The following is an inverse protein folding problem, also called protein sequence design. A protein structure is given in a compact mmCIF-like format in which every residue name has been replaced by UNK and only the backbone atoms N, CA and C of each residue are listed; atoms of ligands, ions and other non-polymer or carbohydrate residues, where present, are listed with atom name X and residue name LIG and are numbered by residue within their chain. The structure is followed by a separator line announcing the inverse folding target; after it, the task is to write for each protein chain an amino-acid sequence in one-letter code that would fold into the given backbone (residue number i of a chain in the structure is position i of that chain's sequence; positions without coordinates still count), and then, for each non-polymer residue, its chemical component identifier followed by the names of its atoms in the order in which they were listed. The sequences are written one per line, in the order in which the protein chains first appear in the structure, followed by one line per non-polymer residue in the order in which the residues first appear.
data_IF_071418077998
#
_entry.id   IF_071418077998
#
_cell.length_a   1.000
_cell.length_b   1.000
_cell.length_c   1.000
_cell.angle_alpha   90.00
_cell.angle_beta   90.00
_cell.angle_gamma   90.00
#
_symmetry.space_group_name_H-M   'P 1'
#
loop_
_entity.id
_entity.type
_entity.pdbx_description
1 polymer ?
#
# COMPACT_ATOMS: atom_id res chain seq x y z
N UNK A 1 -12.49 -33.34 0.02
CA UNK A 1 -12.32 -31.85 0.19
C UNK A 1 -10.76 -31.40 0.29
N UNK A 2 -10.60 -30.35 -1.24
CA UNK A 2 -9.05 -30.13 -1.01
C UNK A 2 -8.68 -29.07 -0.43
N UNK A 3 -7.58 -29.15 0.11
CA UNK A 3 -6.84 -28.40 1.57
C UNK A 3 -7.66 -26.97 1.07
N UNK A 4 -8.30 -25.99 1.99
CA UNK A 4 -7.99 -24.90 1.70
C UNK A 4 -6.61 -24.20 0.91
N UNK A 5 -6.74 -23.39 0.19
CA UNK A 5 -5.74 -22.87 -0.58
C UNK A 5 -4.93 -21.54 0.34
N UNK A 6 -3.76 -21.57 0.70
CA UNK A 6 -3.30 -20.68 1.17
C UNK A 6 -2.27 -19.37 0.73
N UNK A 7 -2.32 -18.15 1.36
CA UNK A 7 -1.75 -17.09 1.18
C UNK A 7 -0.68 -17.31 0.54
N UNK A 8 0.55 -17.73 0.70
CA UNK A 8 1.37 -18.15 -0.23
C UNK A 8 1.44 -18.99 -1.43
N UNK A 9 0.16 -19.71 -2.07
CA UNK A 9 -0.23 -20.39 -2.61
C UNK A 9 -1.11 -19.02 -3.85
N UNK A 10 -1.78 -18.19 -3.09
CA UNK A 10 -2.31 -17.47 -3.97
C UNK A 10 -1.35 -16.33 -4.55
N UNK A 11 -0.43 -15.78 -3.68
CA UNK A 11 0.59 -14.68 -4.12
C UNK A 11 1.13 -15.63 -5.44
N UNK A 12 1.58 -16.76 -5.44
CA UNK A 12 2.18 -18.08 -6.28
C UNK A 12 1.93 -17.94 -7.14
N UNK A 13 0.22 -17.97 -7.38
CA UNK A 13 -0.52 -18.08 -8.60
C UNK A 13 -0.53 -17.05 -9.08
N UNK A 14 -0.92 -15.77 -8.26
CA UNK A 14 -1.54 -14.24 -9.41
C UNK A 14 -0.07 -13.79 -9.29
N UNK A 15 1.09 -14.01 -8.99
CA UNK A 15 2.58 -13.40 -9.45
C UNK A 15 2.46 -12.91 -10.70
N UNK A 16 2.66 -14.05 -11.88
CA UNK A 16 3.13 -13.69 -13.40
C UNK A 16 1.93 -12.74 -13.85
N UNK A 17 0.72 -12.37 -13.34
CA UNK A 17 -0.63 -11.61 -13.88
C UNK A 17 0.02 -10.23 -12.87
N UNK A 18 0.27 -10.77 -11.97
CA UNK A 18 0.19 -9.01 -11.40
C UNK A 18 2.34 -8.39 -12.17
N UNK A 19 2.95 -9.08 -12.93
CA UNK A 19 4.27 -8.80 -12.90
C UNK A 19 3.91 -8.52 -14.31
N UNK A 20 2.93 -9.07 -15.40
CA UNK A 20 2.09 -8.62 -16.39
C UNK A 20 1.45 -7.10 -16.40
N UNK A 21 1.01 -7.02 -15.16
CA UNK A 21 0.07 -5.89 -15.11
C UNK A 21 1.46 -4.50 -15.25
N UNK A 22 2.59 -5.06 -14.29
CA UNK A 22 3.25 -3.98 -13.98
C UNK A 22 4.15 -3.51 -15.12
N UNK A 23 4.44 -4.33 -16.10
CA UNK A 23 4.86 -4.62 -17.15
C UNK A 23 3.81 -3.90 -18.70
N UNK A 24 3.23 -4.34 -18.38
CA UNK A 24 1.77 -2.89 -19.27
C UNK A 24 1.86 -1.81 -18.40
N UNK A 25 1.96 -1.50 -17.18
CA UNK A 25 1.83 0.01 -16.70
C UNK A 25 3.46 0.73 -17.15
N UNK A 26 4.25 0.68 -16.81
CA UNK A 26 5.61 0.71 -17.27
C UNK A 26 5.75 1.03 -18.82
N UNK A 27 5.25 -0.13 -20.20
CA UNK A 27 5.16 0.12 -21.42
C UNK A 27 4.35 1.27 -21.75
N UNK A 28 2.79 1.74 -20.90
CA UNK A 28 2.43 2.67 -21.49
C UNK A 28 2.43 3.94 -20.58
N UNK A 29 3.28 3.77 -19.91
CA UNK A 29 3.46 5.35 -19.20
C UNK A 29 3.34 6.49 -19.65
N UNK A 30 4.67 6.54 -20.59
CA UNK A 30 4.98 7.91 -21.49
C UNK A 30 3.60 8.16 -22.63
N UNK A 31 2.69 7.39 -22.04
CA UNK A 31 1.16 7.70 -23.61
C UNK A 31 -0.03 7.55 -22.91
N UNK A 32 -0.22 7.13 -21.80
CA UNK A 32 -1.03 7.76 -20.88
C UNK A 32 -1.60 9.36 -20.71
N UNK A 33 -2.89 9.55 -20.78
CA UNK A 33 -3.46 10.67 -20.27
C UNK A 33 -4.47 10.63 -19.08
N UNK A 34 -4.24 11.68 -18.04
CA UNK A 34 -5.16 11.07 -16.61
C UNK A 34 -6.82 11.42 -17.28
N UNK A 35 -7.47 10.33 -16.59
CA UNK A 35 -8.63 10.87 -16.73
C UNK A 35 -9.33 11.86 -15.87
N UNK A 36 -10.27 12.40 -15.75
CA UNK A 36 -11.30 12.96 -14.93
C UNK A 36 -11.28 12.51 -13.51
N UNK A 37 -10.95 13.57 -12.48
CA UNK A 37 -10.56 13.40 -11.05
C UNK A 37 -11.97 12.52 -10.22
N UNK A 38 -11.43 11.73 -9.18
CA UNK A 38 -12.42 10.60 -8.76
C UNK A 38 -12.89 11.62 -7.88
N UNK A 39 -14.24 11.55 -7.95
CA UNK A 39 -15.43 12.17 -7.47
C UNK A 39 -15.11 12.18 -5.54
N UNK A 40 -15.33 13.57 -5.00
CA UNK A 40 -15.35 13.70 -3.42
C UNK A 40 -14.29 13.47 -2.55
N UNK A 41 -13.06 13.74 -3.40
CA UNK A 41 -11.74 13.79 -2.95
C UNK A 41 -11.02 14.87 -2.29
N UNK A 42 -11.90 16.04 -2.56
CA UNK A 42 -11.21 17.31 -2.50
C UNK A 42 -10.63 17.93 -3.18
N UNK A 43 -9.65 18.37 -2.46
CA UNK A 43 -7.78 19.04 -2.99
C UNK A 43 -6.71 18.30 -3.06
N UNK A 44 -7.41 16.47 -2.63
CA UNK A 44 -6.13 15.81 -2.44
C UNK A 44 -5.72 15.26 -4.27
N UNK A 45 -5.11 15.82 -4.86
CA UNK A 45 -4.82 15.53 -6.45
C UNK A 45 -4.18 14.17 -6.20
N UNK A 46 -3.49 13.67 -5.26
CA UNK A 46 -3.04 11.91 -4.89
C UNK A 46 -4.37 11.17 -5.05
N UNK A 47 -5.25 11.55 -4.09
CA UNK A 47 -6.43 10.76 -3.90
C UNK A 47 -7.65 10.68 -4.82
N UNK A 48 -7.33 11.61 -5.60
CA UNK A 48 -8.26 12.24 -7.10
C UNK A 48 -7.82 11.54 -7.91
N UNK A 49 -6.60 11.12 -8.36
CA UNK A 49 -5.71 10.86 -9.65
C UNK A 49 -6.03 9.68 -10.08
N UNK A 50 -6.79 9.70 -11.81
CA UNK A 50 -7.31 7.94 -12.19
C UNK A 50 -6.50 8.18 -13.72
N UNK A 51 -5.86 6.88 -13.69
CA UNK A 51 -5.49 6.62 -15.62
C UNK A 51 -6.19 5.60 -16.14
N UNK A 52 -6.15 5.15 -17.29
CA UNK A 52 -6.82 4.37 -18.12
C UNK A 52 -5.92 3.28 -17.31
N UNK A 53 -4.79 3.34 -16.96
CA UNK A 53 -3.87 1.98 -16.73
C UNK A 53 -4.26 1.37 -15.17
N UNK A 54 -4.70 2.01 -14.62
CA UNK A 54 -5.77 2.05 -13.24
C UNK A 54 -6.32 0.80 -13.58
N UNK A 55 -7.71 1.40 -14.44
CA UNK A 55 -8.78 0.89 -14.66
C UNK A 55 -8.45 -0.81 -15.56
N UNK A 56 -7.86 -0.60 -16.50
CA UNK A 56 -7.26 -2.14 -17.28
C UNK A 56 -6.43 -2.88 -16.48
N UNK A 57 -5.61 -2.10 -15.40
CA UNK A 57 -4.89 -3.88 -14.54
C UNK A 57 -6.07 -3.90 -13.24
N UNK A 58 -6.71 -2.89 -13.16
CA UNK A 58 -8.25 -3.81 -12.05
C UNK A 58 -8.77 -5.08 -13.22
N UNK A 59 -9.10 -4.28 -13.96
CA UNK A 59 -10.36 -5.20 -14.73
C UNK A 59 -9.48 -6.25 -15.24
N UNK A 60 -7.91 -6.52 -15.36
CA UNK A 60 -7.55 -7.75 -16.02
C UNK A 60 -7.70 -8.79 -14.06
N UNK A 61 -7.11 -7.74 -13.26
CA UNK A 61 -7.05 -8.63 -12.49
C UNK A 61 -8.30 -9.49 -11.58
N UNK A 62 -9.47 -8.49 -11.97
CA UNK A 62 -10.81 -9.07 -11.27
C UNK A 62 -11.02 -10.36 -12.48
N UNK A 63 -10.57 -10.22 -13.85
CA UNK A 63 -11.28 -11.79 -14.01
C UNK A 63 -10.17 -13.01 -14.08
N UNK A 64 -8.86 -12.42 -14.02
CA UNK A 64 -7.63 -13.33 -13.39
C UNK A 64 -8.29 -13.98 -12.20
N UNK A 65 -8.69 -13.18 -11.09
CA UNK A 65 -8.99 -13.41 -9.81
C UNK A 65 -10.61 -14.68 -9.93
N UNK A 66 -11.47 -14.57 -10.49
CA UNK A 66 -12.71 -15.03 -11.37
C UNK A 66 -12.53 -16.17 -11.40
N UNK A 67 -11.42 -16.51 -12.39
CA UNK A 67 -11.04 -17.62 -13.05
C UNK A 67 -10.45 -18.85 -12.31
N UNK A 68 -9.69 -17.66 -11.50
CA UNK A 68 -8.36 -19.00 -10.76
C UNK A 68 -9.33 -18.92 -9.25
N UNK A 69 -9.66 -17.65 -8.64
CA UNK A 69 -10.31 -17.85 -7.24
C UNK A 69 -11.56 -17.77 -7.04
N UNK A 70 -12.70 -18.42 -7.77
CA UNK A 70 -14.32 -17.50 -8.14
C UNK A 70 -14.79 -17.34 -6.64
N UNK A 71 -14.16 -18.00 -5.80
CA UNK A 71 -14.74 -17.98 -4.00
C UNK A 71 -14.19 -16.91 -3.45
N UNK A 72 -13.15 -16.08 -3.96
CA UNK A 72 -12.36 -15.22 -2.88
C UNK A 72 -13.79 -14.02 -3.61
N UNK A 73 -13.51 -13.09 -2.03
CA UNK A 73 -13.88 -12.20 -2.17
C UNK A 73 -12.75 -10.81 -2.48
N UNK A 74 -13.47 -9.69 -2.88
CA UNK A 74 -12.32 -8.85 -3.80
C UNK A 74 -12.76 -7.53 -3.36
N UNK A 75 -11.66 -6.54 -3.04
CA UNK A 75 -11.73 -5.01 -3.22
C UNK A 75 -10.58 -4.07 -4.09
N UNK A 76 -11.28 -3.46 -4.82
CA UNK A 76 -10.04 -2.98 -5.64
C UNK A 76 -10.70 -1.38 -5.34
N UNK A 77 -9.05 -0.37 -5.44
CA UNK A 77 -9.60 1.20 -5.56
C UNK A 77 -10.22 1.02 -6.69
N UNK A 78 -10.43 0.90 -7.70
CA UNK A 78 -11.33 1.55 -8.77
C UNK A 78 -13.14 1.00 -8.42
N UNK A 79 -13.22 0.64 -7.35
CA UNK A 79 -14.18 -0.21 -7.51
C UNK A 79 -15.58 0.20 -7.93
N UNK A 80 -15.83 1.41 -7.70
CA UNK A 80 -17.24 2.00 -8.22
C UNK A 80 -16.65 2.70 -9.62
N UNK A 81 -15.49 2.73 -10.20
CA UNK A 81 -15.74 3.02 -11.60
C UNK A 81 -15.83 1.93 -12.73
N UNK A 82 -15.69 0.67 -12.45
CA UNK A 82 -15.54 -0.64 -13.23
C UNK A 82 -16.79 -1.25 -13.32
N UNK A 83 -17.08 -1.47 -14.23
CA UNK A 83 -18.37 -2.08 -15.15
C UNK A 83 -18.51 -3.75 -15.21
N UNK A 84 -17.37 -4.36 -14.24
CA UNK A 84 -17.20 -5.57 -13.93
C UNK A 84 -17.08 -6.49 -12.32
N UNK A 85 -17.83 -5.04 -11.88
CA UNK A 85 -18.09 -5.20 -10.20
C UNK A 85 -19.21 -6.33 -10.10
N UNK A 86 -20.37 -6.11 -10.81
CA UNK A 86 -21.23 -7.52 -11.05
C UNK A 86 -20.65 -8.78 -10.34
N UNK A 87 -19.42 -9.02 -10.85
CA UNK A 87 -19.03 -10.65 -10.70
C UNK A 87 -18.17 -10.28 -9.02
N UNK A 88 -17.57 -9.58 -8.52
CA UNK A 88 -17.09 -9.20 -7.89
C UNK A 88 -18.06 -8.47 -6.63
N UNK A 89 -17.91 -8.92 -5.30
CA UNK A 89 -18.31 -7.55 -4.89
C UNK A 89 -17.73 -7.22 -3.44
N UNK A 90 -17.27 -5.96 -3.19
CA UNK A 90 -16.50 -5.56 -2.04
C UNK A 90 -17.26 -6.01 -0.81
N UNK A 91 -17.43 -6.98 0.09
CA UNK A 91 -18.36 -7.64 0.91
C UNK A 91 -17.61 -7.31 2.24
N UNK A 92 -17.98 -7.14 3.11
CA UNK A 92 -17.35 -7.59 4.70
C UNK A 92 -16.16 -8.74 4.17
N UNK A 93 -15.55 -8.85 5.58
CA UNK A 93 -14.17 -9.83 5.27
C UNK A 93 -14.55 -11.14 5.93
N UNK A 94 -16.16 -11.60 5.80
CA UNK A 94 -16.76 -12.89 5.77
C UNK A 94 -16.24 -13.27 7.58
N UNK A 95 -16.71 -14.90 7.17
CA UNK A 95 -16.61 -15.26 8.27
C UNK A 95 -14.80 -15.73 8.47
N UNK A 96 -14.16 -16.21 9.38
CA UNK A 96 -13.03 -16.64 9.37
C UNK A 96 -12.37 -18.16 8.85
N UNK A 97 -11.43 -18.13 7.99
CA UNK A 97 -10.90 -18.89 7.07
C UNK A 97 -11.54 -18.37 5.54
N UNK A 98 -11.88 -17.35 5.23
CA UNK A 98 -12.29 -16.64 3.86
C UNK A 98 -11.36 -15.62 4.00
N UNK A 99 -10.90 -15.17 2.53
CA UNK A 99 -9.95 -14.42 2.36
C UNK A 99 -10.47 -13.42 1.39
N UNK A 100 -9.99 -11.88 1.70
CA UNK A 100 -10.34 -10.93 1.38
C UNK A 100 -9.43 -10.25 -0.02
N UNK A 101 -9.23 -10.22 -1.31
CA UNK A 101 -8.55 -9.93 -1.88
C UNK A 101 -8.39 -8.38 -2.14
N UNK A 102 -7.16 -7.35 -1.77
CA UNK A 102 -7.50 -6.36 -1.99
C UNK A 102 -6.67 -5.71 -3.36
N UNK A 103 -6.83 -5.03 -4.04
CA UNK A 103 -5.90 -3.89 -5.17
C UNK A 103 -6.09 -2.64 -5.53
N UNK A 104 -4.41 -2.09 -4.91
CA UNK A 104 -4.79 -0.80 -6.04
C UNK A 104 -3.87 -0.90 -6.48
N UNK A 105 -4.51 -0.69 -8.03
CA UNK A 105 -3.68 -0.80 -9.17
C UNK A 105 -2.23 -0.22 -9.59
N UNK A 106 -2.41 1.53 -9.00
CA UNK A 106 -1.08 1.82 -9.39
C UNK A 106 -1.50 2.95 -8.09
N UNK A 107 -0.66 2.42 -6.79
CA UNK A 107 -0.25 3.23 -5.92
C UNK A 107 0.53 4.76 -6.27
N UNK A 108 -0.24 5.81 -5.99
CA UNK A 108 0.75 6.75 -6.19
C UNK A 108 0.58 7.10 -8.17
N UNK A 109 -0.67 6.77 -7.89
CA UNK A 109 -1.85 7.11 -9.54
C UNK A 109 -0.74 8.57 -9.78
N UNK A 110 -0.51 9.71 -8.96
CA UNK A 110 -0.10 10.95 -9.59
C UNK A 110 1.37 10.86 -9.88
N UNK A 111 2.29 10.11 -9.66
CA UNK A 111 3.47 9.98 -9.59
C UNK A 111 3.77 9.17 -10.99
N UNK A 112 2.64 8.38 -11.19
CA UNK A 112 2.59 7.55 -12.40
C UNK A 112 2.56 8.23 -13.66
N UNK A 113 1.41 9.58 -13.53
CA UNK A 113 0.68 10.12 -14.57
C UNK A 113 1.78 11.26 -14.70
N UNK A 114 2.91 11.84 -13.98
CA UNK A 114 4.10 12.79 -14.07
C UNK A 114 5.75 11.67 -14.16
N UNK A 115 5.25 10.87 -15.00
CA UNK A 115 6.67 9.91 -16.06
C UNK A 115 7.41 9.48 -14.49
N UNK A 116 7.14 9.48 -12.74
CA UNK A 116 8.13 8.79 -12.17
C UNK A 116 8.15 7.15 -12.20
N UNK A 117 9.08 6.61 -11.08
CA UNK A 117 9.34 5.57 -11.39
C UNK A 117 9.01 4.88 -9.88
N UNK A 118 8.29 5.73 -9.23
CA UNK A 118 8.03 5.45 -7.38
C UNK A 118 6.65 5.21 -7.04
N UNK A 119 5.76 4.61 -8.25
CA UNK A 119 4.56 4.02 -8.30
C UNK A 119 4.51 2.42 -8.05
N UNK A 120 3.60 1.96 -8.05
CA UNK A 120 3.29 0.43 -7.02
C UNK A 120 2.07 -0.14 -8.00
N UNK A 121 2.05 -1.46 -8.05
CA UNK A 121 0.87 -2.19 -8.21
C UNK A 121 0.90 -2.90 -6.56
N UNK A 122 -0.28 -2.49 -5.67
CA UNK A 122 -0.32 -3.53 -4.31
C UNK A 122 -1.51 -4.51 -4.61
N UNK A 123 -1.20 -5.60 -4.24
CA UNK A 123 -2.22 -6.53 -3.83
C UNK A 123 -1.91 -7.16 -2.65
N UNK A 124 -3.08 -7.27 -1.29
CA UNK A 124 -3.27 -8.03 -0.40
C UNK A 124 -4.31 -9.10 0.08
N UNK A 125 -4.35 -10.05 0.94
CA UNK A 125 -4.93 -10.84 1.48
C UNK A 125 -5.00 -10.64 2.75
N UNK A 126 -6.03 -10.50 3.10
CA UNK A 126 -6.72 -10.26 4.32
C UNK A 126 -7.76 -11.61 4.77
N UNK A 127 -7.69 -11.73 6.17
CA UNK A 127 -8.57 -12.31 7.21
C UNK A 127 -9.66 -11.43 8.05
N UNK A 128 -10.78 -11.48 8.44
CA UNK A 128 -11.42 -10.85 9.15
C UNK A 128 -10.63 -9.99 10.77
N UNK A 129 -9.39 -10.59 11.01
CA UNK A 129 -8.79 -9.59 11.51
C UNK A 129 -7.33 -8.90 11.40
N UNK A 130 -7.11 -9.68 9.91
CA UNK A 130 -5.02 -9.51 10.05
C UNK A 130 -4.93 -9.34 8.37
N UNK A 131 -4.18 -8.98 8.01
CA UNK A 131 -3.44 -9.11 6.58
C UNK A 131 -2.60 -10.25 6.78
N UNK A 132 -2.70 -11.37 5.62
CA UNK A 132 -1.64 -12.90 6.21
C UNK A 132 -1.28 -12.31 4.50
N UNK A 133 -1.18 -11.81 3.74
CA UNK A 133 0.28 -11.41 2.95
C UNK A 133 -0.61 -10.04 2.26
N UNK A 134 0.85 -9.76 1.54
CA UNK A 134 0.69 -8.66 0.39
C UNK A 134 2.07 -8.46 -0.45
N UNK A 135 1.79 -7.90 -1.36
CA UNK A 135 2.86 -7.69 -2.60
C UNK A 135 3.00 -6.21 -2.94
N UNK A 136 3.93 -5.99 -3.21
CA UNK A 136 3.89 -4.78 -3.83
C UNK A 136 4.92 -4.71 -5.06
N UNK A 137 4.53 -4.24 -6.48
CA UNK A 137 5.12 -4.72 -7.35
C UNK A 137 5.56 -3.26 -7.94
N UNK A 138 7.13 -2.39 -7.95
CA UNK A 138 7.32 -1.53 -8.47
C UNK A 138 8.05 -1.73 -9.58
N UNK A 139 7.30 -1.56 -10.99
CA UNK A 139 7.80 -1.59 -11.78
C UNK A 139 8.73 -1.22 -12.86
N UNK A 140 8.75 0.55 -12.83
CA UNK A 140 10.02 1.79 -12.98
C UNK A 140 11.38 1.42 -12.05
N UNK A 141 10.71 0.66 -10.75
CA UNK A 141 12.33 -0.10 -10.36
C UNK A 141 13.05 -1.37 -11.03
N UNK A 142 12.24 -2.23 -11.43
CA UNK A 142 12.19 -3.62 -12.08
C UNK A 142 12.34 -4.84 -10.03
N UNK A 143 11.44 -4.36 -9.75
CA UNK A 143 11.32 -5.10 -8.33
C UNK A 143 10.30 -5.28 -7.80
N UNK A 144 10.28 -6.05 -6.93
CA UNK A 144 8.62 -6.48 -5.90
C UNK A 144 9.14 -6.65 -4.87
N UNK A 145 8.55 -6.11 -3.56
CA UNK A 145 8.82 -6.65 -1.80
C UNK A 145 7.34 -7.81 -2.19
N UNK A 146 7.37 -8.99 -1.02
CA UNK A 146 6.29 -9.43 -0.67
C UNK A 146 6.49 -10.20 1.02
N UNK A 147 5.27 -10.04 1.39
CA UNK A 147 5.40 -10.42 3.25
C UNK A 147 4.19 -11.32 3.35
N UNK A 148 4.55 -12.16 4.38
CA UNK A 148 3.99 -13.06 4.73
C UNK A 148 3.81 -13.18 5.85
N UNK A 149 2.44 -13.27 6.49
CA UNK A 149 2.35 -13.02 8.01
C UNK A 149 3.33 -14.06 8.90
N UNK A 150 4.40 -13.56 10.07
CA UNK A 150 5.12 -14.37 10.84
C UNK A 150 6.20 -14.45 9.90
N UNK A 151 6.34 -14.71 8.49
CA UNK A 151 7.97 -15.13 8.09
C UNK A 151 8.71 -14.11 7.35
N UNK A 152 7.93 -12.52 7.14
CA UNK A 152 8.65 -11.21 7.34
C UNK A 152 8.62 -10.57 5.84
N UNK A 153 9.09 -9.81 5.66
CA UNK A 153 9.42 -9.30 4.11
C UNK A 153 10.25 -9.57 3.33
N UNK A 154 10.24 -9.98 1.64
CA UNK A 154 11.29 -10.32 0.81
C UNK A 154 10.97 -9.62 0.04
N UNK A 155 12.07 -9.51 -0.86
CA UNK A 155 12.25 -8.87 -1.91
C UNK A 155 13.36 -9.80 -3.69
N UNK A 156 12.51 -9.33 -4.50
CA UNK A 156 13.10 -10.14 -5.63
C UNK A 156 12.66 -9.08 -7.11
N UNK A 157 13.63 -9.66 -7.85
CA UNK A 157 13.54 -8.97 -9.64
C UNK A 157 12.54 -9.18 -10.09
N UNK A 158 11.79 -8.53 -10.99
CA UNK A 158 10.67 -8.83 -11.83
C UNK A 158 11.21 -10.23 -12.16
N UNK A 159 11.69 -10.93 -12.47
CA UNK A 159 12.37 -11.87 -13.23
C UNK A 159 11.99 -13.22 -12.01
N UNK A 160 12.63 -13.13 -10.66
CA UNK A 160 12.56 -13.95 -9.76
C UNK A 160 10.95 -14.70 -9.76
N UNK A 161 11.07 -15.81 -9.32
CA UNK A 161 10.06 -16.17 -8.61
C UNK A 161 9.93 -15.97 -7.14
N UNK A 162 9.14 -15.92 -5.97
CA UNK A 162 8.75 -15.93 -4.72
C UNK A 162 9.44 -16.80 -3.97
N UNK A 163 10.24 -17.78 -4.37
CA UNK A 163 11.02 -18.67 -3.32
C UNK A 163 13.10 -17.75 -3.59
N UNK A 164 12.70 -17.24 -4.91
CA UNK A 164 14.11 -17.09 -5.00
C UNK A 164 14.40 -15.13 -4.27
N UNK A 165 13.24 -15.15 -4.12
CA UNK A 165 13.43 -13.90 -3.06
C UNK A 165 14.20 -13.82 -1.99
N UNK A 166 14.94 -12.45 -1.82
CA UNK A 166 15.53 -12.31 -0.46
C UNK A 166 14.70 -11.78 1.07
N UNK A 167 15.20 -12.55 2.09
CA UNK A 167 14.43 -11.55 3.26
C UNK A 167 15.04 -10.89 3.27
N UNK A 168 14.20 -9.27 3.69
CA UNK A 168 14.92 -8.44 4.15
C UNK A 168 15.03 -7.82 5.51
N UNK A 169 15.81 -6.81 5.71
CA UNK A 169 15.66 -6.19 6.90
C UNK A 169 16.65 -4.56 6.82
N UNK A 170 15.57 -3.35 6.73
CA UNK A 170 16.50 -2.28 6.86
C UNK A 170 16.89 -2.21 8.34
N UNK A 171 18.26 -2.31 8.35
CA UNK A 171 19.48 -2.07 9.88
C UNK A 171 19.90 -0.55 9.47
N UNK A 172 19.82 0.54 8.20
CA UNK A 172 20.15 1.78 8.67
C UNK A 172 19.13 2.59 7.84
N UNK A 173 17.86 2.52 7.54
CA UNK A 173 17.04 3.82 6.76
C UNK A 173 17.48 5.23 7.28
N UNK A 174 17.54 6.06 5.90
CA UNK A 174 17.78 7.42 5.53
C UNK A 174 17.17 8.09 6.85
N UNK A 175 17.57 9.02 7.78
CA UNK A 175 16.68 9.52 8.92
C UNK A 175 15.48 10.94 8.48
N UNK A 176 14.62 9.77 7.33
CA UNK A 176 13.71 10.75 6.65
C UNK A 176 12.62 10.32 6.88
N UNK A 177 11.00 10.78 6.80
CA UNK A 177 10.23 10.66 7.63
C UNK A 177 9.12 11.19 6.30
N UNK A 178 8.00 10.46 5.88
CA UNK A 178 6.63 10.75 5.30
C UNK A 178 6.15 10.46 5.74
N UNK A 179 5.27 12.45 5.63
CA UNK A 179 3.67 12.61 6.26
C UNK A 179 2.45 12.56 4.96
N UNK A 180 1.54 12.29 5.47
CA UNK A 180 1.01 11.82 4.60
C UNK A 180 0.02 13.31 4.29
N UNK A 181 -0.73 13.33 3.49
CA UNK A 181 -1.74 14.46 3.19
C UNK A 181 -1.82 15.61 4.33
N UNK A 182 -2.52 14.72 5.02
CA UNK A 182 -3.63 15.55 6.49
C UNK A 182 -2.34 16.21 7.36
N UNK A 183 -1.23 15.43 7.11
CA UNK A 183 -0.55 15.48 8.23
C UNK A 183 0.84 16.98 8.28
N UNK A 184 0.71 17.82 7.70
CA UNK A 184 1.34 18.85 7.69
C UNK A 184 1.50 19.44 9.14
N UNK A 185 0.34 19.36 9.96
CA UNK A 185 0.66 20.41 11.63
C UNK A 185 1.96 19.76 12.24
N UNK A 186 2.57 18.46 11.81
CA UNK A 186 3.69 17.46 12.24
C UNK A 186 4.69 17.94 12.27
N UNK A 187 5.06 18.33 10.57
CA UNK A 187 6.09 18.99 10.69
C UNK A 187 7.52 19.93 11.36
N UNK A 188 6.17 20.61 11.99
CA UNK A 188 7.13 21.67 13.07
C UNK A 188 7.63 20.66 14.53
N UNK A 189 7.22 19.77 14.72
CA UNK A 189 7.67 18.82 15.65
C UNK A 189 8.63 17.77 15.39
N UNK A 190 9.07 17.41 14.12
CA UNK A 190 10.33 16.31 13.80
C UNK A 190 11.41 17.09 12.58
N UNK A 191 11.13 18.26 12.47
CA UNK A 191 12.16 18.69 11.28
C UNK A 191 13.55 18.78 11.76
N UNK A 192 13.94 18.98 12.83
CA UNK A 192 14.94 19.24 13.49
C UNK A 192 15.75 17.55 13.74
N UNK A 193 14.72 16.64 13.61
CA UNK A 193 15.86 15.29 13.62
C UNK A 193 15.67 14.68 12.79
N UNK A 194 14.79 14.86 11.49
CA UNK A 194 14.81 14.01 10.73
C UNK A 194 14.34 14.87 9.17
N UNK A 195 14.72 14.74 8.00
CA UNK A 195 14.14 15.30 6.91
C UNK A 195 12.41 14.64 6.34
N UNK A 196 11.60 15.74 6.49
CA UNK A 196 10.41 15.38 6.06
C UNK A 196 10.03 15.30 5.01
N UNK A 197 8.87 14.39 4.51
CA UNK A 197 8.71 14.55 3.48
C UNK A 197 7.20 14.31 3.37
N UNK A 198 6.53 15.70 3.16
CA UNK A 198 4.85 15.92 3.12
C UNK A 198 4.30 15.94 2.05
N UNK A 199 3.29 14.93 1.54
CA UNK A 199 2.80 14.58 0.36
C UNK A 199 2.35 16.04 0.04
N UNK A 200 1.72 16.75 0.55
CA UNK A 200 1.08 17.68 -0.09
C UNK A 200 1.85 19.23 -0.28
N UNK A 201 2.78 19.32 0.49
CA UNK A 201 3.94 20.33 0.13
C UNK A 201 4.75 20.62 -0.29
N UNK A 202 6.03 19.16 -0.27
CA UNK A 202 6.61 18.92 -1.42
C UNK A 202 6.89 18.33 -1.99
N UNK A 203 5.74 17.45 -3.08
CA UNK A 203 5.56 17.25 -4.10
C UNK A 203 5.43 18.20 -4.92
N UNK A 204 5.92 18.06 -6.69
CA UNK A 204 5.52 18.92 -7.66
C UNK A 204 6.16 17.67 -8.81
N UNK A 205 5.43 18.09 -9.86
CA UNK A 205 6.05 17.18 -11.27
C UNK A 205 7.21 17.37 -11.52
N UNK A 206 7.67 18.25 -10.70
CA UNK A 206 9.76 18.77 -11.17
C UNK A 206 10.57 18.15 -9.45
N UNK A 207 9.46 17.38 -8.69
CA UNK A 207 10.21 17.15 -7.73
C UNK A 207 9.92 15.64 -6.92
N UNK A 208 10.41 14.82 -7.40
CA UNK A 208 9.96 13.73 -7.10
C UNK A 208 10.18 13.71 -5.40
N UNK A 209 9.18 13.12 -4.18
CA UNK A 209 9.74 12.13 -3.31
C UNK A 209 9.26 10.96 -3.11
N UNK A 210 10.02 10.62 -1.90
CA UNK A 210 9.52 8.72 -1.67
C UNK A 210 8.32 8.83 -1.50
N UNK A 211 7.96 7.91 -2.06
CA UNK A 211 6.72 7.11 -1.82
C UNK A 211 7.04 6.26 -0.12
N UNK A 212 5.59 6.17 -0.07
CA UNK A 212 5.69 5.52 1.18
C UNK A 212 6.18 3.69 1.49
N UNK A 213 6.64 3.40 0.19
CA UNK A 213 7.29 1.95 -0.43
C UNK A 213 8.69 2.53 0.23
N UNK A 214 9.49 3.69 0.35
CA UNK A 214 10.40 3.88 0.69
C UNK A 214 10.71 3.13 2.17
N UNK A 215 9.67 2.85 2.98
CA UNK A 215 9.90 2.30 4.28
C UNK A 215 10.79 0.73 4.11
N UNK A 216 10.11 0.25 2.51
CA UNK A 216 10.44 -1.45 2.51
C UNK A 216 12.37 -1.05 1.99
N UNK A 217 12.86 0.00 1.46
CA UNK A 217 13.58 0.48 0.33
C UNK A 217 14.60 1.02 1.26
N UNK A 218 14.18 1.55 2.53
CA UNK A 218 15.04 2.10 3.61
C UNK A 218 15.18 3.53 3.64
N UNK A 219 14.50 4.17 2.56
CA UNK A 219 14.41 5.34 2.12
C UNK A 219 13.71 6.45 3.14
N UNK A 220 13.23 5.78 3.82
CA UNK A 220 12.38 6.03 4.96
C UNK A 220 12.63 5.48 6.37
N UNK A 221 12.91 6.13 7.15
CA UNK A 221 12.94 5.90 9.24
C UNK A 221 11.55 5.37 9.66
N UNK A 222 10.62 6.05 8.78
CA UNK A 222 8.92 6.54 9.47
C UNK A 222 7.70 6.62 8.42
N UNK A 223 6.92 6.82 9.24
CA UNK A 223 5.50 7.66 8.29
C UNK A 223 4.29 7.47 8.83
N UNK A 224 3.59 8.92 9.21
CA UNK A 224 2.57 9.06 9.50
C UNK A 224 1.77 9.11 8.48
N UNK A 225 0.51 8.86 8.68
CA UNK A 225 -0.92 8.33 7.99
C UNK A 225 -1.78 9.01 8.76
N UNK A 226 -2.95 9.94 7.89
CA UNK A 226 -4.23 10.42 9.05
C UNK A 226 -5.27 9.01 8.89
N UNK A 227 -5.11 8.02 8.27
CA UNK A 227 -5.67 6.61 7.63
C UNK A 227 -4.53 5.69 7.37
N UNK A 228 -5.04 4.87 7.04
CA UNK A 228 -4.74 3.44 6.11
C UNK A 228 -5.48 2.95 5.52
N UNK A 229 -5.82 3.16 4.57
CA UNK A 229 -6.47 2.14 3.26
C UNK A 229 -6.18 1.33 2.75
N UNK A 230 -6.75 -0.10 3.40
CA UNK A 230 -6.78 -1.44 3.45
C UNK A 230 -5.91 -2.39 2.28
N UNK A 231 -5.97 -0.91 0.91
CA UNK A 231 -5.24 -1.54 -0.27
C UNK A 231 -4.68 -1.07 -0.51
N UNK A 232 -3.47 0.34 0.30
CA UNK A 232 -2.47 0.96 0.16
C UNK A 232 -1.37 1.43 1.58
N UNK A 233 -2.00 2.60 1.93
CA UNK A 233 -1.03 2.58 3.34
C UNK A 233 -0.88 1.61 4.41
N UNK A 234 -2.16 0.60 4.87
CA UNK A 234 -2.14 -0.27 5.78
C UNK A 234 -1.72 -1.69 5.33
N UNK A 235 -1.33 -1.90 4.08
CA UNK A 235 -0.62 -3.04 3.77
C UNK A 235 0.77 -2.68 3.54
N UNK A 236 1.13 -1.29 2.95
CA UNK A 236 2.66 -0.99 3.26
C UNK A 236 2.90 -1.07 4.69
N UNK A 237 2.06 -0.65 5.32
CA UNK A 237 2.72 -0.75 7.42
C UNK A 237 2.66 -2.30 7.77
N UNK A 238 1.85 -3.11 7.32
CA UNK A 238 2.06 -4.26 7.71
C UNK A 238 3.29 -5.22 6.66
N UNK A 239 3.23 -5.30 5.59
CA UNK A 239 4.89 -4.71 5.11
C UNK A 239 5.96 -4.51 5.67
N UNK A 240 6.26 -3.23 6.19
CA UNK A 240 6.98 -2.50 7.08
C UNK A 240 6.86 -3.47 8.49
N UNK A 241 5.91 -3.85 8.81
CA UNK A 241 6.04 -4.83 10.76
C UNK A 241 6.30 -5.69 10.16
N UNK A 242 6.54 -6.57 8.82
CA UNK A 242 6.88 -7.83 9.05
C UNK A 242 8.17 -7.62 8.78
N UNK A 243 9.17 -6.61 8.52
CA UNK A 243 10.52 -6.41 8.61
C UNK A 243 10.90 -5.58 10.14
N UNK A 244 10.30 -6.08 11.08
CA UNK A 244 10.52 -5.08 12.41
C UNK A 244 10.33 -4.47 12.88
N UNK A 245 9.48 -3.33 12.30
CA UNK A 245 8.98 -1.54 12.17
C UNK A 245 7.85 -1.77 13.23
N UNK A 246 7.44 -1.14 14.05
CA UNK A 246 6.82 -0.36 15.05
C UNK A 246 5.84 0.15 14.41
N UNK A 247 4.61 -0.19 14.51
CA UNK A 247 2.98 0.27 14.17
C UNK A 247 1.97 0.16 14.69
N UNK A 248 1.81 1.12 15.00
CA UNK A 248 0.58 1.82 16.26
C UNK A 248 -0.04 2.45 15.58
N UNK A 249 -1.73 2.65 16.01
CA UNK A 249 -2.61 3.89 16.35
C UNK A 249 -1.53 5.49 16.57
N UNK A 250 -2.47 6.40 16.39
CA UNK A 250 -1.68 7.66 17.55
C UNK A 250 -1.96 7.82 18.82
N UNK A 251 -3.24 6.59 19.13
CA UNK A 251 -2.89 6.62 20.68
C UNK A 251 -1.61 5.61 21.35
N UNK A 252 -0.96 5.43 20.14
CA UNK A 252 -0.12 4.55 20.74
C UNK A 252 -0.44 2.74 20.96
N UNK A 253 -1.47 2.14 20.44
CA UNK A 253 -1.82 0.90 20.75
C UNK A 253 -2.12 0.90 19.62
N UNK A 254 -2.01 -1.18 19.32
CA UNK A 254 -1.58 -1.84 17.82
C UNK A 254 -2.93 -1.56 17.31
N UNK A 255 -2.74 -1.68 16.25
CA UNK A 255 -4.13 -1.24 14.91
C UNK A 255 -5.21 -2.17 15.14
N UNK A 256 -6.61 -2.03 15.37
CA UNK A 256 -7.63 -2.84 15.80
C UNK A 256 -7.80 -3.84 14.92
N UNK A 257 -8.21 -4.81 14.61
CA UNK A 257 -8.68 -5.40 14.02
C UNK A 257 -9.17 -5.27 12.87
N UNK A 258 -9.33 -6.03 11.64
CA UNK A 258 -9.93 -4.78 10.65
C UNK A 258 -11.17 -5.08 10.37
N UNK A 259 -12.19 -6.48 11.00
CA UNK A 259 -13.42 -6.52 11.39
C UNK A 259 -14.25 -5.20 11.83
N UNK A 260 -13.55 -4.47 13.04
CA UNK A 260 -13.78 -3.56 13.37
C UNK A 260 -13.29 -2.33 13.01
N UNK A 261 -12.78 -2.20 11.97
CA UNK A 261 -12.87 -0.76 10.98
C UNK A 261 -13.80 -1.49 10.30
N UNK A 262 -13.80 0.22 9.63
CA UNK A 262 -14.95 1.23 8.61
C UNK A 262 -14.51 1.41 7.42
N UNK A 263 -15.72 1.23 6.32
CA UNK A 263 -14.88 2.26 4.98
C UNK A 263 -13.67 1.29 4.04
N UNK A 264 -13.32 -0.13 4.99
CA UNK A 264 -11.96 -0.42 4.38
C UNK A 264 -10.54 0.54 5.60
N UNK A 265 -10.65 0.83 6.19
CA UNK A 265 -9.78 2.12 6.84
C UNK A 265 -9.43 1.93 8.38
N UNK A 266 -8.16 1.16 8.13
CA UNK A 266 -7.80 1.22 9.34
C UNK A 266 -7.45 2.98 10.00
N UNK A 267 -7.61 3.22 11.64
CA UNK A 267 -7.57 4.69 12.09
C UNK A 267 -6.09 5.34 11.66
N UNK A 268 -5.45 6.31 12.20
CA UNK A 268 -4.54 7.05 11.85
C UNK A 268 -2.71 6.08 11.90
N UNK A 269 -2.13 6.32 11.94
CA UNK A 269 -1.23 5.06 11.77
C UNK A 269 0.49 6.14 11.84
N UNK A 270 0.91 5.17 12.54
CA UNK A 270 2.38 5.65 13.11
C UNK A 270 3.99 4.80 12.61
N UNK A 271 4.29 4.96 11.94
CA UNK A 271 5.32 3.68 11.82
C UNK A 271 6.54 4.05 11.98
N UNK A 272 7.39 3.55 12.87
CA UNK A 272 9.02 3.25 12.54
C UNK A 272 9.61 2.51 12.64
N UNK A 273 11.19 2.65 12.05
CA UNK A 273 12.10 1.53 12.18
C UNK A 273 12.67 1.36 13.10
N UNK A 274 12.49 1.98 14.58
CA UNK A 274 12.66 1.75 15.92
C UNK A 274 12.17 2.21 16.84
N UNK A 275 12.52 1.93 18.38
CA UNK A 275 11.98 2.04 19.16
C UNK A 275 11.95 3.80 19.42
N UNK A 276 12.97 4.20 18.85
CA UNK A 276 13.47 5.66 19.39
C UNK A 276 12.83 6.66 18.42
N UNK A 277 12.50 6.25 16.81
CA UNK A 277 11.84 6.80 15.65
C UNK A 277 10.05 6.69 15.78
N UNK A 278 10.03 5.82 16.10
CA UNK A 278 8.17 5.27 16.46
C UNK A 278 8.04 6.43 17.55
N UNK A 279 8.87 6.86 18.99
CA UNK A 279 8.73 7.19 19.91
C UNK A 279 8.15 8.68 19.78
N UNK A 280 9.26 9.41 18.81
CA UNK A 280 9.49 10.68 17.80
C UNK A 280 8.54 11.01 17.58
N UNK A 281 7.90 10.33 16.28
CA UNK A 281 7.20 10.39 15.40
C UNK A 281 5.90 10.53 16.32
N UNK A 282 5.43 9.68 17.48
CA UNK A 282 4.13 9.75 18.24
C UNK A 282 4.46 11.06 18.94
N UNK A 283 5.31 11.61 19.73
CA UNK A 283 5.19 12.43 20.63
C UNK A 283 4.95 13.68 19.20
N UNK A 284 5.38 13.69 18.42
CA UNK A 284 5.31 14.97 17.16
C UNK A 284 3.60 14.63 17.06
N UNK A 285 2.77 13.52 16.71
CA UNK A 285 1.40 13.71 16.73
C UNK A 285 0.88 13.73 17.45
N UNK A 286 0.90 13.41 19.26
CA UNK A 286 0.60 14.18 19.97
C UNK A 286 0.91 15.59 20.20
N UNK A 287 1.79 16.48 20.04
CA UNK A 287 2.50 17.45 20.22
C UNK A 287 1.45 18.57 19.18
N UNK A 288 0.98 17.92 17.70
CA UNK A 288 0.49 18.63 17.07
C UNK A 288 -0.99 18.20 16.91
N UNK A 289 -1.74 17.82 17.76
CA UNK A 289 -3.10 17.50 18.22
C UNK A 289 -3.47 16.73 17.01
N UNK A 290 -3.36 16.28 15.83
CA UNK A 290 -3.76 15.42 15.47
C UNK A 290 -4.68 14.15 15.51
N UNK A 291 -5.83 14.61 14.99
CA UNK A 291 -6.54 13.38 15.04
C UNK A 291 -6.15 12.09 13.98
N UNK A 292 -6.32 11.40 14.12
CA UNK A 292 -6.71 9.98 13.04
C UNK A 292 -8.23 10.01 13.06
N UNK A 293 -8.46 9.70 12.02
CA UNK A 293 -10.18 8.92 11.26
C UNK A 293 -10.16 7.76 11.95
#
# INVERSE_FOLDING_TARGET
MLPPTTPRQILTALLPYLKTAGAYAQQVQAQIVAQPDKDGKGDNFFASALSDADLSIQTMMEVVLLGLFPHARFYGEEYEQTYNTKYFRAIDLGPAGDYLITLDPIDGTQFYLDGHSNYQIILAILNADEYEAAIAITPGQGIYYYSLRGEGTFKGQLDQSLEACSRIKVEDPKPAVCLGWQMGAVVPHISDRYRVYHTKTDYSKETQIPNFNGLLSGDLAGAVLAKGQFIDGAALAFMAQEMGYIVTTFAGDPPPPLHTCRDYLRPGMVIGCSKAVHADLLAAVTAARVTGY
#
